data_IF_948190523539
#
_entry.id   IF_948190523539
#
_cell.length_a   1.000
_cell.length_b   1.000
_cell.length_c   1.000
_cell.angle_alpha   90.00
_cell.angle_beta   90.00
_cell.angle_gamma   90.00
#
_symmetry.space_group_name_H-M   'P 1'
#
loop_
_entity.id
_entity.type
_entity.pdbx_description
1 polymer ?
#
# COMPACT_ATOMS: atom_id res chain seq x y z
N UNK A 1 10.68 13.27 -10.78
CA UNK A 1 10.22 12.38 -9.47
C UNK A 1 8.68 10.89 -10.09
N UNK A 2 8.67 9.89 -9.37
CA UNK A 2 8.04 9.34 -9.62
C UNK A 2 6.56 9.43 -9.33
N UNK A 3 5.56 9.33 -9.90
CA UNK A 3 4.00 10.23 -10.34
C UNK A 3 3.62 9.81 -8.79
N UNK A 4 3.88 8.14 -8.76
CA UNK A 4 3.15 7.93 -7.09
C UNK A 4 3.32 8.84 -5.84
N UNK A 5 4.64 10.01 -5.98
CA UNK A 5 4.81 11.10 -5.09
C UNK A 5 3.97 11.67 -4.22
N UNK A 6 2.95 12.57 -5.67
CA UNK A 6 2.00 13.64 -5.80
C UNK A 6 0.81 12.82 -5.40
N UNK A 7 0.20 11.21 -4.86
CA UNK A 7 -0.71 11.06 -3.97
C UNK A 7 -0.99 11.29 -2.73
N UNK A 8 -1.75 12.01 -2.31
CA UNK A 8 -2.40 12.74 -1.28
C UNK A 8 -2.30 11.46 -0.15
N UNK A 9 -2.08 10.07 -0.24
CA UNK A 9 -2.17 8.88 0.61
C UNK A 9 -0.89 8.12 0.43
N UNK A 10 0.34 9.08 0.07
CA UNK A 10 2.13 8.68 -0.13
C UNK A 10 2.32 9.40 0.63
N UNK A 11 3.03 8.71 1.81
CA UNK A 11 3.29 9.40 3.25
C UNK A 11 5.27 9.09 2.91
N UNK A 12 6.15 8.73 2.31
CA UNK A 12 6.87 8.82 1.70
C UNK A 12 7.69 8.19 3.06
N UNK A 13 8.33 8.48 3.76
CA UNK A 13 9.43 7.73 5.40
C UNK A 13 8.56 7.66 5.97
N UNK A 14 7.41 6.97 6.91
CA UNK A 14 6.45 7.14 7.39
C UNK A 14 7.00 4.98 8.31
N UNK A 15 7.40 4.93 9.74
CA UNK A 15 7.62 3.92 10.33
C UNK A 15 6.31 2.98 10.35
N UNK A 16 6.61 1.74 10.96
CA UNK A 16 5.76 0.85 11.15
C UNK A 16 4.88 1.64 12.63
N UNK A 17 5.11 2.27 13.76
CA UNK A 17 4.66 2.69 14.89
C UNK A 17 3.67 3.56 14.60
N UNK A 18 4.17 4.63 13.86
CA UNK A 18 3.17 5.75 12.68
C UNK A 18 2.33 5.39 11.84
N UNK A 19 2.62 4.39 11.16
CA UNK A 19 1.62 3.46 10.36
C UNK A 19 0.75 3.22 11.20
N UNK A 20 0.85 2.42 12.41
CA UNK A 20 -0.16 2.10 13.09
C UNK A 20 -1.03 3.04 13.63
N UNK A 21 -0.54 4.08 14.28
CA UNK A 21 -1.65 5.05 15.07
C UNK A 21 -1.88 6.08 13.63
N UNK A 22 -1.61 5.99 12.37
CA UNK A 22 -2.56 6.80 11.50
C UNK A 22 -3.42 6.15 10.84
N UNK A 23 -3.65 4.67 11.11
CA UNK A 23 -4.71 3.92 10.69
C UNK A 23 -5.76 3.24 11.54
N UNK A 24 -6.59 3.85 11.50
CA UNK A 24 -7.81 3.88 12.74
C UNK A 24 -9.12 2.92 12.30
N UNK A 25 -9.34 2.89 11.07
CA UNK A 25 -10.61 2.34 10.68
C UNK A 25 -10.37 0.90 9.89
N UNK A 26 -10.70 -0.37 9.85
CA UNK A 26 -11.16 -1.57 8.84
C UNK A 26 -10.59 -0.99 7.30
N UNK A 27 -9.58 -1.55 6.91
CA UNK A 27 -9.68 -1.14 5.42
C UNK A 27 -8.98 0.08 4.42
N UNK A 28 -8.80 0.86 6.21
CA UNK A 28 -7.77 2.07 5.97
C UNK A 28 -6.66 1.65 5.74
N UNK A 29 -6.02 2.53 4.13
CA UNK A 29 -4.90 2.21 3.81
C UNK A 29 -3.99 3.71 3.48
N UNK A 30 -2.51 3.42 2.96
CA UNK A 30 -1.93 4.21 2.99
C UNK A 30 -0.75 3.71 2.33
N UNK A 31 0.16 4.47 1.87
CA UNK A 31 1.62 4.04 0.88
C UNK A 31 2.91 4.86 1.23
N UNK A 32 3.65 4.03 1.48
CA UNK A 32 4.77 4.52 2.20
C UNK A 32 6.14 3.80 1.76
N UNK A 33 7.06 3.84 1.85
CA UNK A 33 8.32 3.48 1.40
C UNK A 33 9.05 2.60 2.59
N UNK A 34 9.39 1.12 2.25
CA UNK A 34 9.99 0.23 3.26
C UNK A 34 11.19 0.91 4.09
N UNK A 35 10.88 1.22 5.00
CA UNK A 35 11.92 1.46 6.22
C UNK A 35 12.64 0.96 6.85
N UNK A 36 12.57 -0.71 6.79
CA UNK A 36 12.90 -1.31 7.72
C UNK A 36 13.19 -2.88 7.32
N UNK A 37 13.21 -2.70 5.97
CA UNK A 37 13.60 -3.95 4.91
C UNK A 37 12.49 -5.38 4.97
N UNK A 38 11.31 -5.01 5.13
CA UNK A 38 10.48 -6.24 5.13
C UNK A 38 10.77 -6.37 3.70
N UNK A 39 10.80 -5.83 2.38
CA UNK A 39 11.42 -6.44 1.39
C UNK A 39 13.20 -6.48 1.06
N UNK A 40 13.10 -7.68 0.90
CA UNK A 40 14.42 -8.30 0.37
C UNK A 40 15.30 -6.89 -0.92
N UNK A 41 14.12 -5.95 -1.76
CA UNK A 41 14.72 -5.83 -2.54
C UNK A 41 14.53 -3.89 -2.13
N UNK A 42 15.49 -2.97 -2.91
CA UNK A 42 15.38 -1.61 -2.59
C UNK A 42 14.16 -1.39 -3.23
N UNK A 43 13.77 -0.16 -3.09
CA UNK A 43 13.05 0.81 -3.85
C UNK A 43 11.57 0.19 -3.62
N UNK A 44 10.84 -1.23 -2.69
CA UNK A 44 9.58 -1.15 -2.60
C UNK A 44 8.77 -0.39 -2.31
N UNK A 45 7.64 -0.15 -2.57
CA UNK A 45 6.38 1.00 -2.04
C UNK A 45 5.19 -0.33 -1.24
N UNK A 46 5.45 0.31 0.24
CA UNK A 46 4.46 -0.64 0.87
C UNK A 46 3.27 0.09 0.97
N UNK A 47 1.95 -0.53 0.37
CA UNK A 47 0.72 -0.50 0.74
C UNK A 47 0.12 -1.13 2.21
N UNK A 48 0.04 -0.13 3.14
CA UNK A 48 -0.15 -0.74 4.68
C UNK A 48 -1.91 -0.30 4.53
N UNK A 49 -2.14 -1.62 5.22
CA UNK A 49 -3.60 -1.88 5.41
C UNK A 49 -4.33 -1.81 6.95
N UNK A 50 -4.96 -1.74 7.41
CA UNK A 50 -5.59 -2.04 8.94
C UNK A 50 -6.32 -3.21 8.54
N UNK A 51 -6.11 -4.65 9.07
CA UNK A 51 -6.86 -5.34 8.89
C UNK A 51 -7.46 -5.89 10.80
N UNK A 52 -8.21 -5.25 11.13
CA UNK A 52 -8.88 -5.99 12.56
C UNK A 52 -7.60 -4.42 13.74
N UNK A 53 -7.13 -5.36 14.64
CA UNK A 53 -5.95 -4.48 15.38
C UNK A 53 -4.13 -4.79 14.88
N UNK A 54 -4.46 -5.21 13.53
CA UNK A 54 -2.94 -5.51 12.57
C UNK A 54 -3.23 -4.16 11.94
N UNK A 55 -1.86 -3.19 11.08
CA UNK A 55 -1.68 -3.39 9.89
C UNK A 55 -0.97 -4.54 9.06
N UNK A 56 -1.13 -4.50 7.94
CA UNK A 56 -0.64 -5.88 6.98
C UNK A 56 0.00 -4.87 6.05
N UNK A 57 0.82 -5.30 5.30
CA UNK A 57 2.01 -4.95 4.01
C UNK A 57 1.63 -5.54 2.67
N UNK A 58 1.38 -5.08 1.90
CA UNK A 58 1.46 -5.57 0.40
C UNK A 58 2.65 -5.23 -0.07
N UNK A 59 3.39 -5.58 -0.71
CA UNK A 59 4.76 -5.36 -1.46
C UNK A 59 4.10 -5.01 -2.99
N UNK A 60 4.17 -3.36 -3.08
CA UNK A 60 4.43 -3.07 -4.33
C UNK A 60 5.62 -3.35 -5.06
N UNK A 61 5.82 -3.87 -6.07
CA UNK A 61 7.46 -3.32 -6.99
C UNK A 61 7.38 -3.34 -8.21
N UNK A 62 8.60 -2.19 -8.29
CA UNK A 62 8.49 -2.10 -10.00
C UNK A 62 8.82 -2.52 -11.01
N UNK A 63 8.02 -2.90 -11.93
CA UNK A 63 8.75 -3.82 -12.82
C UNK A 63 8.75 -3.27 -14.21
N UNK A 64 9.28 -3.38 -15.55
CA UNK A 64 8.49 -2.92 -16.55
C UNK A 64 7.83 -2.44 -17.40
N UNK A 65 6.81 -2.86 -17.15
CA UNK A 65 5.45 -2.16 -17.72
C UNK A 65 4.97 -1.58 -16.50
N UNK A 66 5.60 -1.29 -15.07
CA UNK A 66 4.80 -0.51 -14.44
C UNK A 66 5.40 -1.08 -12.78
N UNK A 67 3.94 -0.99 -12.53
CA UNK A 67 4.36 -1.57 -11.06
C UNK A 67 3.19 -2.89 -10.61
N UNK A 68 3.76 -3.83 -9.69
CA UNK A 68 3.11 -4.95 -9.48
C UNK A 68 2.92 -5.28 -8.32
N UNK A 69 1.65 -6.15 -7.66
CA UNK A 69 1.29 -6.40 -6.71
C UNK A 69 0.68 -7.56 -6.71
N UNK A 70 1.07 -8.92 -5.89
CA UNK A 70 1.12 -10.18 -6.06
C UNK A 70 1.18 -10.64 -7.73
N UNK A 71 0.04 -11.29 -8.58
CA UNK A 71 0.49 -11.61 -9.79
C UNK A 71 -0.53 -10.81 -11.18
N UNK A 72 -0.83 -9.31 -10.23
CA UNK A 72 -1.28 -8.47 -10.95
C UNK A 72 -0.03 -7.05 -10.98
N UNK A 73 -0.14 -6.49 -12.46
CA UNK A 73 0.56 -5.40 -13.24
C UNK A 73 -0.54 -4.04 -13.62
N UNK A 74 -0.19 -3.07 -13.24
CA UNK A 74 -0.71 -1.77 -13.85
C UNK A 74 0.35 -0.92 -14.12
N UNK A 75 -0.01 0.16 -14.77
CA UNK A 75 0.85 1.07 -15.68
C UNK A 75 1.31 2.05 -14.58
N UNK A 76 0.63 2.11 -13.54
CA UNK A 76 0.78 3.56 -12.08
C UNK A 76 0.33 2.76 -11.10
N UNK A 77 0.85 3.12 -9.72
CA UNK A 77 0.19 2.78 -8.54
C UNK A 77 -1.11 3.63 -8.11
N UNK A 78 -1.28 4.89 -9.10
CA UNK A 78 -2.63 5.01 -8.76
C UNK A 78 -3.84 3.98 -9.70
N UNK A 79 -3.33 3.52 -10.84
CA UNK A 79 -4.58 2.46 -11.03
C UNK A 79 -4.41 1.54 -10.50
N UNK A 80 -3.69 1.16 -9.59
CA UNK A 80 -3.38 -0.41 -8.96
C UNK A 80 -4.29 -0.03 -7.82
N UNK A 81 -3.94 0.90 -7.02
CA UNK A 81 -5.17 1.52 -6.00
C UNK A 81 -6.54 1.33 -6.09
N UNK A 82 -6.56 2.45 -7.69
CA UNK A 82 -7.70 2.60 -7.86
C UNK A 82 -8.86 1.35 -8.13
N UNK A 83 -8.02 0.52 -8.54
CA UNK A 83 -8.21 -0.67 -9.18
C UNK A 83 -8.92 -1.81 -7.79
N UNK A 84 -8.19 -2.38 -7.15
CA UNK A 84 -8.44 -2.95 -5.59
C UNK A 84 -9.45 -1.88 -4.65
N UNK A 85 -9.73 -0.59 -5.12
CA UNK A 85 -10.13 0.08 -3.75
C UNK A 85 -11.81 0.28 -4.54
N UNK A 86 -12.10 0.21 -5.71
CA UNK A 86 -13.29 0.43 -6.03
C UNK A 86 -13.87 -1.00 -6.04
N UNK A 87 -13.22 -1.68 -6.92
CA UNK A 87 -13.55 -2.97 -7.27
C UNK A 87 -13.94 -3.58 -6.01
N UNK A 88 -13.49 -3.68 -4.81
CA UNK A 88 -13.27 -3.98 -3.79
C UNK A 88 -12.71 -5.63 -3.76
N UNK A 89 -11.78 -6.00 -4.72
CA UNK A 89 -11.49 -6.81 -4.49
C UNK A 89 -10.01 -7.13 -3.40
N UNK A 90 -9.71 -8.11 -2.76
CA UNK A 90 -9.11 -8.74 -1.48
C UNK A 90 -7.52 -8.70 -2.79
N UNK A 91 -6.44 -8.46 -1.98
CA UNK A 91 -5.16 -8.50 -2.01
C UNK A 91 -4.66 -9.68 -1.03
N UNK A 92 -4.10 -10.34 -1.48
CA UNK A 92 -3.49 -11.68 -0.54
C UNK A 92 -2.26 -11.20 -0.74
N UNK A 93 -2.07 -10.94 0.79
CA UNK A 93 -0.73 -10.55 1.74
C UNK A 93 -0.15 -11.98 1.78
N UNK A 94 -0.52 -13.38 2.33
CA UNK A 94 0.01 -14.38 1.79
C UNK A 94 -1.11 -15.52 1.73
N UNK A 95 -0.70 -16.89 1.99
CA UNK A 95 -2.11 -17.75 1.61
C UNK A 95 -2.89 -17.78 2.23
N UNK A 96 -2.79 -17.44 3.17
CA UNK A 96 -4.04 -17.03 4.20
C UNK A 96 -4.22 -16.01 4.62
N UNK A 97 -4.32 -14.54 4.39
CA UNK A 97 -3.98 -13.37 4.65
C UNK A 97 -4.73 -12.29 3.63
N UNK A 98 -5.91 -11.52 3.82
CA UNK A 98 -6.17 -11.16 2.69
C UNK A 98 -6.82 -9.78 3.48
N UNK A 99 -6.37 -8.53 2.27
CA UNK A 99 -7.23 -7.64 3.01
C UNK A 99 -8.24 -6.55 2.09
N UNK A 100 -8.79 -5.64 2.19
CA UNK A 100 -9.59 -5.04 0.63
C UNK A 100 -9.69 -3.60 1.15
N UNK A 101 -9.54 -2.62 0.57
CA UNK A 101 -8.82 -1.03 0.42
C UNK A 101 -10.43 -0.71 0.95
N UNK A 102 -10.48 0.09 1.68
CA UNK A 102 -11.10 1.02 2.46
C UNK A 102 -10.80 2.46 2.06
N UNK A 103 -11.05 3.45 2.27
CA UNK A 103 -10.58 5.10 2.50
C UNK A 103 -9.18 5.08 2.50
N UNK A 104 -8.75 6.14 1.70
CA UNK A 104 -7.11 6.36 1.57
C UNK A 104 -7.36 7.59 2.89
N UNK A 105 -5.49 6.79 4.03
CA UNK A 105 -5.46 7.85 4.96
C UNK A 105 -4.23 8.91 4.45
N UNK A 106 -5.25 10.15 3.96
CA UNK A 106 -4.33 11.15 3.44
C UNK A 106 -3.67 11.76 4.22
N UNK A 107 -2.07 12.28 4.07
CA UNK A 107 -1.68 13.29 4.83
C UNK A 107 -2.38 14.39 5.01
N UNK A 108 -2.41 14.92 6.74
CA UNK A 108 -2.75 16.40 6.58
C UNK A 108 -1.37 17.25 6.12
N UNK A 109 -2.26 18.08 5.06
CA UNK A 109 -1.51 19.44 4.35
C UNK A 109 -1.26 20.18 5.49
#
# INVERSE_FOLDING_TARGET
>A
LPAYMDLDYWHGNLPNEDTANLLKEEGQFLLRKDLEGQAAAPDVILLSVRLGQQVLNALIREVPSGYRIGDREFDTVAALVDYYQIRKIAISITESLEVTLGNPCRRKS
#
